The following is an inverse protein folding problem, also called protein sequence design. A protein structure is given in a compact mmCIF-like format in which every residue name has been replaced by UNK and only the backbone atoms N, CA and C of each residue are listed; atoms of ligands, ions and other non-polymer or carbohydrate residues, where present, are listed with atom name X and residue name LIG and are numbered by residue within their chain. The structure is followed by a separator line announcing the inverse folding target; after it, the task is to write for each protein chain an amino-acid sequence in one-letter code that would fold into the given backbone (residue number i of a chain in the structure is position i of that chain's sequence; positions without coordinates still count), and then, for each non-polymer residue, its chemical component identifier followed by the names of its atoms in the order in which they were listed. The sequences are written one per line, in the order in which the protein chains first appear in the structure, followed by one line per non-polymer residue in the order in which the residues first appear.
data_IF_665360660195
#
_entry.id   IF_665360660195
#
_cell.length_a   1.000
_cell.length_b   1.000
_cell.length_c   1.000
_cell.angle_alpha   90.00
_cell.angle_beta   90.00
_cell.angle_gamma   90.00
#
_symmetry.space_group_name_H-M   'P 1'
#
loop_
_entity.id
_entity.type
_entity.pdbx_description
1 polymer ?
#
# COMPACT_ATOMS: atom_id res chain seq x y z
N UNK A 1 9.96 7.66 -19.44
CA UNK A 1 8.38 7.14 -19.36
C UNK A 1 8.12 7.98 -18.37
N UNK A 2 7.12 8.44 -18.05
CA UNK A 2 6.77 9.46 -16.49
C UNK A 2 6.04 8.43 -15.60
N UNK A 3 6.37 8.27 -14.61
CA UNK A 3 5.91 7.16 -13.39
C UNK A 3 4.04 7.16 -13.41
N UNK A 4 3.54 6.34 -13.61
CA UNK A 4 1.69 6.25 -13.41
C UNK A 4 1.83 6.58 -12.19
N UNK A 5 0.95 7.80 -12.49
CA UNK A 5 0.18 8.43 -11.54
C UNK A 5 -1.14 9.01 -11.25
N UNK A 6 -1.61 8.29 -11.92
CA UNK A 6 -3.54 8.20 -12.15
C UNK A 6 -4.28 7.81 -11.52
N UNK A 7 -4.78 8.10 -11.45
CA UNK A 7 -6.06 7.31 -9.63
C UNK A 7 -6.73 6.13 -10.40
N UNK A 8 -6.15 4.99 -9.76
CA UNK A 8 -6.97 3.86 -10.59
C UNK A 8 -8.22 3.06 -9.92
N UNK A 9 -8.44 3.19 -8.79
CA UNK A 9 -9.52 2.90 -7.88
C UNK A 9 -10.10 4.05 -7.05
N UNK A 10 -11.82 4.04 -7.13
CA UNK A 10 -12.66 5.26 -6.50
C UNK A 10 -13.70 4.49 -5.47
N UNK A 11 -14.16 5.34 -5.09
CA UNK A 11 -15.41 4.57 -3.99
C UNK A 11 -16.38 4.20 -4.90
N UNK A 12 -17.17 3.33 -4.94
CA UNK A 12 -18.51 3.11 -5.98
C UNK A 12 -19.57 3.58 -4.62
N UNK A 13 -20.84 3.92 -4.79
CA UNK A 13 -21.67 4.47 -4.09
C UNK A 13 -22.81 3.85 -3.67
N UNK A 14 -23.45 2.29 -4.40
CA UNK A 14 -23.83 1.45 -4.15
C UNK A 14 -23.73 0.23 -3.58
N UNK A 15 -22.19 -0.29 -3.71
CA UNK A 15 -22.12 -1.38 -2.84
C UNK A 15 -20.74 -0.53 -1.68
N UNK A 16 -20.74 0.76 -1.81
CA UNK A 16 -19.43 1.49 -0.61
C UNK A 16 -18.11 0.23 -0.36
N UNK A 17 -17.85 0.24 -1.37
CA UNK A 17 -16.42 -0.27 -1.95
C UNK A 17 -15.70 0.09 -2.76
N UNK A 18 -14.40 0.20 -2.56
CA UNK A 18 -13.15 0.68 -3.54
C UNK A 18 -13.36 -0.25 -4.50
N UNK A 19 -13.15 0.32 -5.64
CA UNK A 19 -13.58 -0.45 -6.94
C UNK A 19 -12.10 0.21 -8.02
N UNK A 20 -11.83 -0.46 -8.81
CA UNK A 20 -10.88 -0.86 -9.99
C UNK A 20 -11.72 0.21 -11.37
N UNK A 21 -11.12 1.21 -11.47
CA UNK A 21 -11.49 2.20 -13.12
C UNK A 21 -12.40 1.01 -14.18
N UNK A 22 -11.73 -0.05 -14.03
CA UNK A 22 -11.77 -1.20 -15.00
C UNK A 22 -13.13 -1.96 -14.89
N UNK A 23 -13.62 -1.93 -13.58
CA UNK A 23 -14.90 -2.69 -13.08
C UNK A 23 -15.88 -2.03 -13.74
N UNK A 24 -15.90 -0.67 -13.69
CA UNK A 24 -17.25 0.08 -14.07
C UNK A 24 -17.93 1.01 -15.16
N UNK A 25 -18.92 1.50 -15.88
CA UNK A 25 -18.75 2.44 -16.56
C UNK A 25 -18.31 3.51 -16.81
N UNK A 26 -17.92 3.20 -18.24
CA UNK A 26 -17.40 4.45 -18.47
C UNK A 26 -18.15 6.18 -18.27
N UNK A 27 -17.32 6.98 -18.11
CA UNK A 27 -17.79 8.27 -17.37
C UNK A 27 -18.62 7.83 -16.42
N UNK A 28 -19.44 9.49 -16.40
CA UNK A 28 -19.98 9.84 -14.72
C UNK A 28 -21.25 8.65 -14.69
N UNK A 29 -21.45 8.10 -15.61
CA UNK A 29 -22.15 6.34 -14.79
C UNK A 29 -21.40 5.22 -14.14
N UNK A 30 -20.30 5.94 -14.00
CA UNK A 30 -19.46 5.17 -12.93
C UNK A 30 -20.07 4.83 -11.48
N UNK A 31 -21.17 5.52 -11.20
CA UNK A 31 -21.49 6.10 -9.93
C UNK A 31 -20.30 5.95 -8.54
N UNK A 32 -18.96 6.56 -9.29
CA UNK A 32 -18.05 6.86 -7.77
C UNK A 32 -18.19 7.90 -7.76
N UNK A 33 -17.34 8.06 -6.63
CA UNK A 33 -17.15 9.30 -5.66
C UNK A 33 -15.56 9.13 -4.92
N UNK A 34 -14.98 10.21 -4.85
CA UNK A 34 -13.82 10.34 -4.48
C UNK A 34 -13.86 10.27 -2.68
N UNK A 35 -13.36 9.26 -2.14
CA UNK A 35 -13.76 8.87 -0.77
C UNK A 35 -13.04 9.85 0.13
N UNK A 36 -12.01 11.14 -0.13
CA UNK A 36 -11.99 12.13 0.66
C UNK A 36 -12.49 12.94 0.40
N UNK A 37 -12.69 13.66 -0.44
CA UNK A 37 -13.62 14.64 -0.57
C UNK A 37 -14.84 14.81 -1.42
N UNK A 38 -15.62 13.34 -1.43
CA UNK A 38 -16.67 13.29 -1.46
C UNK A 38 -16.90 13.80 -3.21
N UNK A 39 -16.53 14.25 -4.06
CA UNK A 39 -16.51 15.02 -5.20
C UNK A 39 -17.29 13.60 -6.05
N UNK A 40 -17.73 13.64 -7.10
CA UNK A 40 -18.29 12.50 -8.30
C UNK A 40 -17.27 11.90 -9.35
N UNK A 41 -16.43 10.75 -9.40
CA UNK A 41 -15.24 10.73 -10.03
C UNK A 41 -16.38 10.35 -11.43
N UNK A 42 -15.38 10.69 -12.33
CA UNK A 42 -15.76 9.70 -13.86
C UNK A 42 -14.69 9.12 -14.30
N UNK A 43 -14.81 7.78 -14.88
CA UNK A 43 -13.99 6.39 -15.00
C UNK A 43 -13.80 7.28 -16.71
N UNK A 44 -12.10 7.18 -16.87
CA UNK A 44 -12.08 7.07 -17.84
C UNK A 44 -11.40 6.60 -18.83
N UNK A 45 -11.87 5.79 -19.39
CA UNK A 45 -11.46 4.62 -20.79
C UNK A 45 -10.86 4.98 -22.18
N UNK A 46 -9.92 5.50 -21.85
CA UNK A 46 -9.48 6.59 -23.09
C UNK A 46 -8.55 5.00 -23.91
N UNK A 47 -8.47 5.11 -24.87
CA UNK A 47 -7.66 3.84 -26.11
C UNK A 47 -6.33 4.87 -25.95
N UNK A 48 -5.79 5.87 -25.88
CA UNK A 48 -4.55 6.55 -25.93
C UNK A 48 -3.75 6.55 -24.20
N UNK A 49 -4.45 6.95 -23.26
CA UNK A 49 -4.40 7.21 -22.18
C UNK A 49 -4.72 5.96 -21.38
N UNK A 50 -4.06 5.53 -19.95
CA UNK A 50 -4.13 4.80 -19.70
C UNK A 50 -5.89 5.18 -18.36
N UNK A 51 -6.62 3.83 -17.84
CA UNK A 51 -7.47 3.99 -17.50
C UNK A 51 -7.70 4.48 -16.82
N UNK A 52 -8.48 5.36 -15.92
CA UNK A 52 -7.98 5.98 -14.36
C UNK A 52 -9.43 6.96 -14.31
N UNK A 53 -9.65 7.25 -12.95
CA UNK A 53 -10.30 8.27 -12.37
C UNK A 53 -9.91 9.71 -12.30
N UNK A 54 -10.86 10.17 -13.01
CA UNK A 54 -10.86 11.57 -12.81
C UNK A 54 -12.26 12.39 -11.71
N UNK A 55 -11.48 13.64 -11.07
CA UNK A 55 -12.58 14.35 -10.58
C UNK A 55 -13.69 15.06 -11.51
N UNK A 56 -14.83 14.74 -11.68
CA UNK A 56 -15.75 16.07 -11.92
C UNK A 56 -15.27 17.22 -11.54
N UNK A 57 -15.59 17.95 -12.73
CA UNK A 57 -15.02 19.70 -12.41
C UNK A 57 -15.99 20.19 -11.59
N UNK A 58 -15.74 21.17 -10.85
CA UNK A 58 -16.43 21.63 -10.17
C UNK A 58 -16.96 22.94 -10.57
N UNK A 59 -17.91 23.55 -10.87
CA UNK A 59 -18.60 25.23 -11.30
C UNK A 59 -17.35 25.75 -10.30
N UNK A 60 -16.47 26.61 -11.47
CA UNK A 60 -15.19 27.39 -10.64
C UNK A 60 -15.98 28.80 -9.58
N UNK A 61 -17.43 28.81 -9.81
CA UNK A 61 -18.06 29.64 -8.62
C UNK A 61 -17.81 29.93 -7.34
N UNK A 62 -18.20 28.37 -6.69
CA UNK A 62 -17.58 28.15 -5.82
C UNK A 62 -16.31 28.37 -4.74
N UNK A 63 -16.22 29.54 -4.28
CA UNK A 63 -14.71 29.75 -3.99
C UNK A 63 -14.28 28.57 -2.91
N UNK A 64 -12.82 28.53 -2.92
CA UNK A 64 -11.92 28.20 -2.14
C UNK A 64 -12.34 26.59 -1.93
N UNK A 65 -11.93 25.50 -3.18
CA UNK A 65 -12.09 24.14 -2.32
C UNK A 65 -10.66 23.99 -2.40
N UNK A 66 -9.90 23.29 -0.85
CA UNK A 66 -9.20 23.29 -0.92
C UNK A 66 -8.49 21.88 -1.92
N UNK A 67 -7.23 22.05 -2.50
CA UNK A 67 -6.89 20.48 -3.31
C UNK A 67 -6.79 19.60 -2.74
N UNK A 68 -7.83 18.25 -3.48
CA UNK A 68 -7.88 17.43 -2.78
C UNK A 68 -6.64 16.12 -2.83
N UNK A 69 -6.90 15.87 -1.55
CA UNK A 69 -5.25 14.78 -1.00
C UNK A 69 -5.71 13.34 -2.26
N UNK A 70 -6.63 13.19 -2.65
CA UNK A 70 -6.40 11.67 -3.44
C UNK A 70 -6.31 11.64 -4.52
N UNK A 71 -4.85 10.72 -4.13
CA UNK A 71 -4.27 10.48 -5.21
C UNK A 71 -3.50 9.40 -5.65
N UNK A 72 -2.67 8.92 -6.39
CA UNK A 72 -2.64 7.38 -6.76
C UNK A 72 -2.09 6.68 -5.60
N UNK A 73 -1.27 7.02 -4.78
CA UNK A 73 -0.76 6.34 -3.54
C UNK A 73 -1.90 6.57 -2.59
N UNK A 74 -2.92 7.37 -2.29
CA UNK A 74 -4.37 7.31 -1.30
C UNK A 74 -5.00 6.20 -1.93
N UNK A 75 -5.45 6.51 -3.27
CA UNK A 75 -6.18 5.38 -3.78
C UNK A 75 -5.56 3.46 -4.06
N UNK A 76 -4.53 3.44 -3.74
CA UNK A 76 -3.57 2.24 -3.39
C UNK A 76 -3.73 1.86 -2.10
N UNK A 77 -3.57 2.75 -1.36
CA UNK A 77 -3.99 2.67 -0.05
C UNK A 77 -5.51 1.91 0.42
N UNK A 78 -5.94 2.35 -0.21
CA UNK A 78 -7.77 2.47 0.45
C UNK A 78 -7.89 1.01 -0.43
N UNK A 79 -7.54 0.34 -1.38
CA UNK A 79 -7.47 -0.88 -2.04
C UNK A 79 -6.73 -1.78 -1.07
N UNK A 80 -5.87 -1.47 -1.23
CA UNK A 80 -4.88 -2.29 0.21
C UNK A 80 -6.03 -3.15 1.10
N UNK A 81 -5.93 -2.03 1.53
CA UNK A 81 -7.12 -2.12 3.43
C UNK A 81 -8.27 -3.19 3.27
N UNK A 82 -9.22 -2.87 2.45
CA UNK A 82 -9.73 -3.59 1.58
C UNK A 82 -9.85 -5.15 1.04
N UNK A 83 -8.48 -5.29 0.31
CA UNK A 83 -8.27 -6.48 -0.28
C UNK A 83 -7.40 -7.50 1.02
N UNK A 84 -7.28 -6.61 2.07
CA UNK A 84 -6.33 -7.09 3.59
C UNK A 84 -7.66 -8.08 4.19
N UNK A 85 -8.97 -6.97 4.07
CA UNK A 85 -10.43 -7.56 4.53
C UNK A 85 -10.90 -8.48 3.91
N UNK A 86 -10.83 -8.73 2.59
CA UNK A 86 -11.16 -9.78 1.65
C UNK A 86 -10.52 -11.23 2.03
N UNK A 87 -9.33 -11.42 2.36
CA UNK A 87 -8.15 -12.12 2.63
C UNK A 87 -6.96 -11.97 1.73
N UNK A 88 -6.57 -11.71 1.20
CA UNK A 88 -5.83 -11.49 0.03
C UNK A 88 -4.04 -11.57 1.37
N UNK A 89 -3.22 -12.39 0.41
CA UNK A 89 -1.94 -12.64 0.80
C UNK A 89 -1.19 -11.30 0.64
N UNK A 90 -0.05 -12.16 1.65
CA UNK A 90 1.46 -11.09 1.97
C UNK A 90 2.51 -11.89 1.70
N UNK A 91 2.85 -11.72 0.51
CA UNK A 91 4.49 -11.91 0.67
C UNK A 91 5.31 -11.38 1.36
N UNK A 92 5.85 -11.65 2.73
CA UNK A 92 6.91 -10.96 3.52
C UNK A 92 8.57 -11.40 2.33
N UNK A 93 8.94 -10.36 2.83
CA UNK A 93 10.77 -10.82 2.39
C UNK A 93 11.52 -11.45 3.37
N UNK A 94 12.62 -11.85 3.27
CA UNK A 94 13.30 -13.00 3.93
C UNK A 94 13.95 -11.48 4.86
N UNK A 95 14.06 -11.79 6.09
CA UNK A 95 14.49 -11.13 7.07
C UNK A 95 16.09 -11.25 7.68
N UNK A 96 17.32 -10.61 6.95
CA UNK A 96 18.70 -10.87 7.07
C UNK A 96 18.88 -10.26 8.28
N UNK A 97 20.24 -10.68 9.22
CA UNK A 97 20.73 -10.30 10.11
C UNK A 97 22.22 -9.91 9.55
N UNK A 98 22.89 -8.91 9.81
CA UNK A 98 24.56 -8.39 10.37
C UNK A 98 24.84 -9.36 11.85
N UNK A 99 26.13 -9.74 11.41
CA UNK A 99 26.98 -9.75 12.48
C UNK A 99 28.46 -9.33 12.28
N UNK A 100 28.54 -8.24 12.91
CA UNK A 100 30.06 -7.58 12.70
C UNK A 100 30.88 -7.75 14.30
N UNK A 101 31.87 -7.77 14.13
CA UNK A 101 32.74 -8.52 14.57
C UNK A 101 34.21 -7.73 14.71
N UNK A 102 35.19 -7.47 15.36
CA UNK A 102 36.27 -6.60 15.60
C UNK A 102 37.45 -7.94 15.93
N UNK A 103 38.03 -8.50 15.30
CA UNK A 103 39.14 -9.10 15.56
C UNK A 103 40.20 -8.14 16.37
N UNK A 104 40.95 -9.02 17.67
CA UNK A 104 41.91 -8.20 18.25
C UNK A 104 42.55 -8.03 17.26
N UNK A 105 43.49 -7.33 16.88
CA UNK A 105 44.57 -6.76 15.91
C UNK A 105 44.19 -6.71 14.47
N UNK A 106 43.18 -6.74 13.81
CA UNK A 106 42.49 -6.34 12.49
C UNK A 106 42.22 -4.62 12.36
N UNK A 107 42.66 -4.07 11.75
CA UNK A 107 42.21 -2.63 10.72
C UNK A 107 40.60 -2.96 10.47
N UNK A 108 39.74 -4.13 9.84
CA UNK A 108 38.83 -4.00 9.37
C UNK A 108 38.02 -5.02 10.16
N UNK A 109 36.67 -4.48 10.04
CA UNK A 109 35.12 -5.37 10.68
C UNK A 109 35.22 -6.40 10.07
N UNK A 110 35.35 -7.46 10.51
CA UNK A 110 34.42 -8.82 9.92
C UNK A 110 33.04 -8.60 9.97
N UNK A 111 32.23 -8.76 8.45
CA UNK A 111 30.86 -8.81 8.73
C UNK A 111 29.90 -10.32 7.86
N UNK A 112 29.96 -10.66 8.70
CA UNK A 112 28.93 -11.80 7.57
C UNK A 112 27.00 -11.46 8.33
N UNK A 113 26.83 -11.83 6.74
CA UNK A 113 25.02 -11.43 6.72
C UNK A 113 24.82 -12.80 6.47
N UNK A 114 23.64 -13.60 7.13
CA UNK A 114 22.45 -14.42 7.40
C UNK A 114 21.59 -14.24 7.22
N UNK A 115 20.56 -14.93 6.56
CA UNK A 115 18.85 -15.23 6.58
C UNK A 115 18.48 -15.92 8.04
N UNK A 116 17.92 -14.99 8.58
CA UNK A 116 16.84 -15.16 9.70
C UNK A 116 15.66 -15.89 9.06
N UNK A 117 14.93 -15.34 8.52
CA UNK A 117 13.52 -16.05 7.87
C UNK A 117 13.76 -16.06 6.34
N UNK A 118 13.56 -17.20 5.46
CA UNK A 118 13.01 -16.97 4.42
C UNK A 118 11.93 -16.07 3.75
N UNK A 119 11.85 -15.85 2.99
CA UNK A 119 10.60 -15.09 1.80
C UNK A 119 9.82 -15.96 1.78
N UNK A 120 8.11 -15.38 2.30
CA UNK A 120 7.27 -16.23 2.95
C UNK A 120 5.51 -15.74 2.30
N UNK A 121 4.71 -16.49 1.72
CA UNK A 121 3.52 -16.10 1.49
C UNK A 121 3.06 -16.55 2.52
N UNK A 122 1.77 -15.45 3.09
CA UNK A 122 1.00 -15.45 4.01
C UNK A 122 -0.34 -14.97 4.23
N UNK A 123 -1.14 -15.93 4.65
CA UNK A 123 -2.55 -15.46 4.95
C UNK A 123 -2.96 -14.94 6.27
N UNK A 124 -3.37 -14.19 6.63
CA UNK A 124 -3.46 -13.48 7.57
C UNK A 124 -5.12 -13.65 8.21
N UNK A 125 -5.37 -14.97 9.62
CA UNK A 125 -6.55 -15.14 10.17
C UNK A 125 -7.44 -13.81 10.92
N UNK A 126 -7.05 -12.81 11.02
CA UNK A 126 -6.99 -11.47 11.82
C UNK A 126 -7.21 -10.21 10.81
N UNK A 127 -7.41 -9.60 10.40
CA UNK A 127 -7.21 -8.07 10.11
C UNK A 127 -7.89 -7.12 10.39
N UNK A 128 -7.29 -5.95 11.01
CA UNK A 128 -7.72 -4.86 11.45
C UNK A 128 -6.84 -3.68 10.63
N UNK A 129 -8.07 -2.72 10.85
CA UNK A 129 -7.71 -1.16 10.10
C UNK A 129 -7.73 -0.07 11.15
N UNK A 130 -6.67 1.03 10.71
CA UNK A 130 -6.31 2.19 11.61
C UNK A 130 -6.44 1.98 13.01
N UNK A 131 -5.84 1.45 13.36
CA UNK A 131 -5.54 1.20 15.25
C UNK A 131 -4.39 1.98 15.50
N UNK A 132 -3.92 2.38 16.58
CA UNK A 132 -3.28 2.60 17.29
C UNK A 132 -2.37 1.83 17.75
N UNK A 133 -0.91 1.82 17.42
CA UNK A 133 0.48 1.25 17.91
C UNK A 133 1.65 2.44 18.54
N UNK A 134 1.73 1.90 19.19
CA UNK A 134 3.24 3.28 20.11
C UNK A 134 2.83 4.51 19.51
N UNK A 135 1.67 4.93 20.06
CA UNK A 135 1.14 6.20 19.64
C UNK A 135 1.06 7.07 18.34
N UNK A 136 1.21 5.48 17.23
CA UNK A 136 1.15 5.73 15.81
C UNK A 136 -0.16 5.48 15.18
N UNK A 137 -1.07 6.01 14.32
CA UNK A 137 -2.36 5.33 13.82
C UNK A 137 -1.43 5.03 12.45
N UNK A 138 -2.00 3.36 12.77
CA UNK A 138 -1.29 2.36 11.40
C UNK A 138 -2.45 1.80 10.66
N UNK A 139 -2.07 1.50 9.52
CA UNK A 139 -2.59 1.62 8.05
C UNK A 139 -3.56 -0.22 8.45
N UNK A 140 -2.76 -1.20 8.84
CA UNK A 140 -2.96 -2.47 8.88
C UNK A 140 -2.51 -3.39 10.38
N UNK A 141 -2.85 -3.80 11.38
CA UNK A 141 -2.75 -4.78 12.11
C UNK A 141 -3.01 -6.65 11.60
N UNK A 142 -2.31 -6.88 11.27
CA UNK A 142 -2.49 -8.63 10.56
C UNK A 142 -2.01 -9.64 11.28
N UNK A 143 -2.90 -10.59 11.80
CA UNK A 143 -2.31 -11.71 12.96
C UNK A 143 -2.44 -12.93 12.13
N UNK A 144 -1.48 -13.82 12.97
CA UNK A 144 -1.48 -15.02 12.75
C UNK A 144 -1.31 -16.42 13.52
N UNK A 145 -2.22 -16.76 14.44
CA UNK A 145 -1.92 -17.38 16.07
C UNK A 145 -1.51 -16.03 16.53
N UNK A 146 -0.42 -16.32 17.22
CA UNK A 146 0.17 -15.65 18.83
C UNK A 146 0.82 -14.13 17.64
N UNK A 147 0.91 -14.27 16.42
CA UNK A 147 1.88 -13.59 15.37
C UNK A 147 1.19 -12.21 15.12
N UNK A 148 1.61 -11.19 15.31
CA UNK A 148 0.81 -9.62 15.13
C UNK A 148 2.26 -8.98 14.05
N UNK A 149 1.89 -8.60 13.15
CA UNK A 149 2.61 -7.83 12.16
C UNK A 149 1.55 -6.17 11.84
N UNK A 150 2.16 -5.66 11.98
CA UNK A 150 1.63 -4.31 11.40
C UNK A 150 2.26 -3.53 10.27
N UNK A 151 1.21 -3.26 9.78
CA UNK A 151 1.76 -2.98 8.01
C UNK A 151 1.66 -1.14 8.17
N UNK A 152 2.56 -0.39 8.09
CA UNK A 152 2.55 0.72 7.65
C UNK A 152 3.05 1.41 6.17
N UNK A 153 2.02 1.75 5.65
CA UNK A 153 1.92 2.21 3.94
C UNK A 153 2.72 3.34 3.85
N UNK A 154 3.44 3.49 2.91
CA UNK A 154 4.26 4.74 2.94
C UNK A 154 4.36 5.13 1.51
N UNK A 155 4.40 6.82 1.01
CA UNK A 155 4.62 7.24 -0.09
C UNK A 155 5.08 8.82 0.12
N UNK A 156 5.10 9.44 -1.42
CA UNK A 156 5.61 10.62 -0.65
C UNK A 156 4.93 11.66 -0.27
N UNK A 157 5.87 12.21 0.84
CA UNK A 157 5.22 12.98 2.14
C UNK A 157 4.72 12.13 3.29
N UNK A 158 4.56 10.93 2.94
CA UNK A 158 4.23 9.87 4.06
C UNK A 158 5.48 8.71 4.54
N UNK A 159 6.20 9.10 5.37
CA UNK A 159 7.39 8.10 6.14
C UNK A 159 7.22 7.72 7.25
N UNK A 160 7.67 6.31 7.43
CA UNK A 160 7.50 5.69 8.74
C UNK A 160 8.04 6.06 9.33
N UNK A 161 7.24 6.74 10.68
CA UNK A 161 7.61 7.03 12.10
C UNK A 161 8.62 5.85 12.83
N UNK A 162 9.51 6.75 13.49
CA UNK A 162 10.24 6.43 14.59
C UNK A 162 9.66 5.41 15.75
N UNK A 163 9.12 5.52 16.38
CA UNK A 163 7.94 4.48 17.11
C UNK A 163 7.67 3.49 16.50
N UNK A 164 7.38 3.38 15.98
CA UNK A 164 7.57 1.87 15.05
C UNK A 164 8.53 0.96 14.96
N UNK A 165 10.00 1.69 14.82
CA UNK A 165 10.98 1.27 14.32
C UNK A 165 11.48 -0.15 15.90
N UNK A 166 10.92 0.47 16.90
CA UNK A 166 11.52 -0.22 18.20
C UNK A 166 9.66 -0.44 18.68
N UNK A 167 8.84 -1.47 18.59
CA UNK A 167 7.54 -2.14 19.50
C UNK A 167 7.64 -2.09 20.35
N UNK A 168 6.76 -1.87 21.41
CA UNK A 168 6.87 -2.21 22.78
C UNK A 168 6.49 -3.97 23.36
N UNK A 169 5.70 -4.07 22.05
CA UNK A 169 4.95 -5.48 22.01
C UNK A 169 5.57 -6.70 21.26
N UNK A 170 6.64 -6.43 20.96
CA UNK A 170 7.33 -7.70 20.53
C UNK A 170 6.05 -7.90 18.25
N UNK A 171 5.74 -6.80 18.02
CA UNK A 171 4.75 -6.85 16.92
C UNK A 171 5.65 -7.04 15.91
N UNK A 172 6.17 -8.07 14.89
CA UNK A 172 6.82 -7.72 13.63
C UNK A 172 6.11 -6.45 13.06
N UNK A 173 6.87 -5.28 12.12
CA UNK A 173 6.67 -4.30 11.54
C UNK A 173 7.43 -3.98 10.30
N UNK A 174 6.16 -4.16 9.85
CA UNK A 174 6.56 -3.57 7.77
C UNK A 174 6.36 -2.30 7.07
N UNK A 175 6.92 -1.68 6.64
CA UNK A 175 6.63 -0.98 5.43
C UNK A 175 6.33 -1.73 4.26
N UNK A 176 5.60 -0.89 3.69
CA UNK A 176 4.83 -1.06 2.14
C UNK A 176 4.98 0.07 1.57
N UNK A 177 5.97 0.43 0.38
CA UNK A 177 5.90 1.99 -0.03
C UNK A 177 4.92 1.08 -1.13
N UNK A 178 4.09 1.72 -1.23
CA UNK A 178 3.38 2.22 -2.65
C UNK A 178 4.21 2.73 -4.21
N UNK A 179 4.77 3.50 -3.96
CA UNK A 179 5.50 3.70 -5.40
C UNK A 179 6.28 3.11 -6.07
N UNK A 180 6.81 1.37 -4.97
CA UNK A 180 7.13 0.81 -6.05
C UNK A 180 5.48 -0.37 -6.50
N UNK A 181 4.90 0.15 -6.26
CA UNK A 181 3.53 -0.58 -7.74
C UNK A 181 3.52 -0.10 -8.94
N UNK A 182 4.35 1.07 -9.34
CA UNK A 182 3.72 2.21 -10.23
C UNK A 182 4.40 1.70 -11.35
N UNK A 183 5.83 1.36 -11.68
CA UNK A 183 6.01 -0.11 -12.58
C UNK A 183 4.93 -1.28 -12.82
N UNK A 184 4.80 -1.60 -11.92
CA UNK A 184 3.58 -3.00 -12.46
C UNK A 184 2.64 -2.55 -12.70
N UNK A 185 2.46 -1.21 -12.58
CA UNK A 185 0.87 -0.50 -13.11
C UNK A 185 1.04 0.10 -14.34
N UNK A 186 1.99 0.37 -14.70
CA UNK A 186 2.31 0.59 -16.22
C UNK A 186 2.34 -0.58 -17.30
N UNK A 187 3.17 -1.49 -16.31
CA UNK A 187 2.92 -2.87 -17.74
C UNK A 187 1.49 -3.47 -17.41
N UNK A 188 1.04 -3.10 -16.57
CA UNK A 188 -0.34 -4.10 -16.56
C UNK A 188 -1.33 -3.15 -17.86
N UNK A 189 -2.28 -4.78 -18.15
CA UNK A 189 -3.27 -3.71 -19.05
C UNK A 189 -4.43 -2.52 -18.54
N UNK A 190 -4.80 -1.48 -19.16
CA UNK A 190 -5.75 -0.87 -18.36
C UNK A 190 -7.31 -1.66 -17.79
N UNK A 191 -6.79 -1.17 -17.09
CA UNK A 191 -8.31 -1.58 -15.80
C UNK A 191 -8.00 -2.57 -15.31
N UNK A 192 -6.99 -3.18 -15.01
CA UNK A 192 -6.90 -4.47 -14.13
C UNK A 192 -6.26 -4.04 -13.11
N UNK A 193 -6.32 -3.17 -12.64
CA UNK A 193 -5.07 -2.84 -11.25
C UNK A 193 -5.38 -3.23 -9.96
N UNK A 194 -6.36 -3.92 -9.77
CA UNK A 194 -7.09 -4.77 -8.86
C UNK A 194 -6.12 -5.92 -9.24
N UNK A 195 -6.77 -6.65 -9.52
CA UNK A 195 -5.55 -8.43 -10.35
C UNK A 195 -4.15 -8.14 -10.35
N UNK A 196 -3.73 -6.87 -10.68
CA UNK A 196 -1.81 -6.84 -10.58
C UNK A 196 -1.77 -6.22 -9.23
N UNK A 197 -2.54 -5.85 -8.36
CA UNK A 197 -2.19 -5.46 -7.13
C UNK A 197 -2.35 -6.89 -5.95
N UNK A 198 -3.44 -7.17 -6.49
CA UNK A 198 -3.58 -8.46 -5.50
C UNK A 198 -2.15 -9.25 -5.75
N UNK A 199 -2.00 -9.74 -7.40
CA UNK A 199 -0.60 -10.43 -7.82
C UNK A 199 0.67 -9.98 -6.78
N UNK A 200 0.79 -8.68 -7.43
CA UNK A 200 2.03 -7.59 -6.34
C UNK A 200 2.03 -7.99 -4.88
N UNK A 201 0.83 -8.64 -4.13
CA UNK A 201 0.75 -8.45 -3.02
C UNK A 201 1.43 -10.05 -2.42
N UNK A 202 0.68 -10.97 -3.43
CA UNK A 202 0.92 -12.05 -2.96
C UNK A 202 2.79 -12.84 -3.45
N UNK A 203 3.18 -12.15 -4.72
CA UNK A 203 4.43 -12.84 -5.17
C UNK A 203 5.69 -11.69 -5.18
N UNK A 204 5.59 -10.44 -4.88
CA UNK A 204 6.56 -9.40 -4.45
C UNK A 204 7.06 -9.37 -3.77
N UNK A 205 8.65 -8.90 -3.16
CA UNK A 205 8.65 -8.79 -1.84
C UNK A 205 9.23 -7.15 -2.26
N UNK A 206 9.14 -6.98 -3.47
CA UNK A 206 9.84 -5.00 -3.94
C UNK A 206 8.66 -4.42 -2.66
N UNK A 207 9.28 -3.38 -2.75
CA UNK A 207 8.97 -2.21 -1.56
C UNK A 207 8.40 -2.20 -0.34
N UNK A 208 8.82 -3.68 0.19
CA UNK A 208 8.37 -4.04 1.18
C UNK A 208 9.54 -4.40 2.24
N UNK A 209 9.62 -3.78 3.65
CA UNK A 209 11.08 -2.97 4.23
C UNK A 209 10.86 -3.87 6.13
N UNK A 210 11.26 -4.68 6.18
CA UNK A 210 10.99 -4.86 8.20
C UNK A 210 11.81 -3.47 8.27
N UNK A 211 10.95 -2.98 9.36
CA UNK A 211 11.16 -2.26 10.58
C UNK A 211 12.15 -2.84 12.05
N UNK A 212 11.42 -3.61 12.46
CA UNK A 212 11.38 -4.41 13.41
C UNK A 212 10.91 -6.22 13.23
N UNK A 213 11.45 -6.73 13.60
CA UNK A 213 11.10 -8.60 13.33
C UNK A 213 11.34 -8.85 14.70
N UNK A 214 10.39 -9.63 15.49
CA UNK A 214 10.47 -10.70 16.98
C UNK A 214 11.28 -11.42 16.87
N UNK A 215 12.16 -11.56 15.79
CA UNK A 215 13.05 -12.71 15.98
C UNK A 215 14.99 -12.41 15.91
#
# INVERSE_FOLDING_TARGET
MGAFTLIPFGLHLKSNQVVDVGSVQNGIKCDCICPSCKTPLIARHGSIKEWHFAHQSRDVKKKTVKPCDYSFAVSVRLMMKQLFEEGAMLCLPAYLKSLSSTIPGSEHPYSHRYTLTEEKVVQFDIVESELMRNGVMVDLVLKIGSFELVVYITYDGRRIPEQLKSPENNSGVIEFNVMSLMQAFEETKSGQYKDALIEFLARSHTGKYWHYHPR
#
